data_IF_408893943605
#
_entry.id   IF_408893943605
#
_cell.length_a   1.000
_cell.length_b   1.000
_cell.length_c   1.000
_cell.angle_alpha   90.00
_cell.angle_beta   90.00
_cell.angle_gamma   90.00
#
_symmetry.space_group_name_H-M   'P 1'
#
loop_
_entity.id
_entity.type
_entity.pdbx_description
1 polymer ?
#
# COMPACT_ATOMS: atom_id res chain seq x y z
N UNK A 1 8.22 21.13 -19.20
CA UNK A 1 7.50 21.72 -20.05
C UNK A 1 6.18 20.46 -20.37
N UNK A 2 5.11 21.80 -21.09
CA UNK A 2 3.92 21.61 -20.91
C UNK A 2 3.83 20.29 -22.24
N UNK A 3 3.69 19.24 -21.65
CA UNK A 3 2.91 17.99 -22.71
C UNK A 3 1.65 18.41 -23.42
N UNK A 4 1.76 18.27 -24.53
CA UNK A 4 0.53 18.37 -25.81
C UNK A 4 0.18 16.97 -25.58
N UNK A 5 -1.42 16.68 -25.10
CA UNK A 5 -1.55 15.50 -24.96
C UNK A 5 -3.17 15.22 -26.15
N UNK A 6 -2.79 14.05 -26.80
CA UNK A 6 -4.06 13.41 -27.65
C UNK A 6 -4.98 13.53 -27.41
N UNK A 7 -6.05 13.53 -28.25
CA UNK A 7 -7.31 13.94 -28.01
C UNK A 7 -8.04 12.96 -26.56
N UNK A 8 -7.43 11.65 -26.89
CA UNK A 8 -7.71 10.92 -25.66
C UNK A 8 -7.27 11.23 -24.22
N UNK A 9 -6.12 11.48 -24.53
CA UNK A 9 -5.55 11.63 -23.17
C UNK A 9 -5.55 13.37 -22.26
N UNK A 10 -6.13 14.37 -23.51
CA UNK A 10 -6.74 15.41 -23.04
C UNK A 10 -8.12 15.48 -22.43
N UNK A 11 -8.75 14.45 -22.60
CA UNK A 11 -10.37 13.72 -22.34
C UNK A 11 -10.49 14.16 -20.77
N UNK A 12 -9.38 13.01 -20.03
CA UNK A 12 -9.41 12.79 -18.65
C UNK A 12 -8.88 14.09 -18.03
N UNK A 13 -8.41 15.41 -18.70
CA UNK A 13 -8.14 16.62 -18.26
C UNK A 13 -8.90 17.49 -18.02
N UNK A 14 -10.27 17.43 -18.99
CA UNK A 14 -11.39 18.27 -18.43
C UNK A 14 -11.84 18.29 -17.25
N UNK A 15 -12.36 19.30 -16.62
CA UNK A 15 -13.28 19.65 -15.69
C UNK A 15 -14.30 18.42 -15.11
N UNK A 16 -14.91 18.06 -16.71
CA UNK A 16 -16.03 17.40 -16.63
C UNK A 16 -15.68 15.98 -16.54
N UNK A 17 -14.41 15.30 -16.57
CA UNK A 17 -14.19 14.15 -16.72
C UNK A 17 -14.85 13.21 -14.87
N UNK A 18 -15.13 12.12 -15.04
CA UNK A 18 -15.51 11.82 -14.25
C UNK A 18 -15.59 9.89 -14.24
N UNK A 19 -15.52 9.34 -13.12
CA UNK A 19 -15.17 7.87 -13.27
C UNK A 19 -13.95 6.90 -13.12
N UNK A 20 -13.97 6.05 -13.08
CA UNK A 20 -12.16 5.77 -13.08
C UNK A 20 -12.13 4.71 -14.61
N UNK A 21 -10.69 5.60 -14.92
CA UNK A 21 -9.94 5.67 -16.13
C UNK A 21 -8.65 5.29 -15.99
N UNK A 22 -8.24 4.40 -16.62
CA UNK A 22 -7.12 3.38 -16.90
C UNK A 22 -5.94 4.40 -18.01
N UNK A 23 -4.84 4.69 -17.36
CA UNK A 23 -4.14 5.30 -18.17
C UNK A 23 -2.69 4.12 -18.70
N UNK A 24 -3.05 3.40 -19.87
CA UNK A 24 -1.81 2.58 -20.19
C UNK A 24 -0.54 3.15 -21.07
N UNK A 25 0.45 2.65 -20.82
CA UNK A 25 1.85 3.67 -21.68
C UNK A 25 2.94 2.65 -21.54
N UNK A 26 3.89 2.78 -22.53
CA UNK A 26 4.85 2.48 -22.36
C UNK A 26 5.74 3.26 -21.22
N UNK A 27 7.34 2.76 -21.38
CA UNK A 27 8.33 3.44 -21.03
C UNK A 27 8.46 5.26 -21.37
N UNK A 28 8.73 6.18 -20.87
CA UNK A 28 8.70 7.64 -21.08
C UNK A 28 7.50 8.05 -22.08
N UNK A 29 6.00 7.70 -22.14
CA UNK A 29 5.44 8.24 -22.69
C UNK A 29 4.49 9.51 -21.51
N UNK A 30 4.75 9.70 -20.81
CA UNK A 30 4.40 10.40 -20.12
C UNK A 30 2.97 10.15 -19.10
N UNK A 31 2.83 8.96 -18.32
CA UNK A 31 2.07 8.54 -17.63
C UNK A 31 1.78 9.63 -16.38
N UNK A 32 2.74 9.84 -15.90
CA UNK A 32 3.09 10.49 -14.39
C UNK A 32 2.69 11.93 -14.56
N UNK A 33 3.30 12.42 -15.95
CA UNK A 33 3.23 13.62 -16.11
C UNK A 33 1.62 13.90 -16.28
N UNK A 34 0.69 12.98 -17.23
CA UNK A 34 -0.79 13.00 -17.25
C UNK A 34 -1.38 13.20 -15.88
N UNK A 35 -0.67 12.49 -14.78
CA UNK A 35 -1.54 12.43 -13.82
C UNK A 35 -1.39 14.00 -12.88
N UNK A 36 0.00 14.19 -13.38
CA UNK A 36 0.19 15.58 -12.38
C UNK A 36 -0.76 16.71 -13.16
N UNK A 37 -0.85 16.51 -14.71
CA UNK A 37 -1.72 17.88 -15.75
C UNK A 37 -3.10 17.33 -15.34
N UNK A 38 -3.77 16.19 -14.79
CA UNK A 38 -4.90 15.89 -14.37
C UNK A 38 -5.12 16.51 -12.92
N UNK A 39 -4.04 16.78 -12.47
CA UNK A 39 -4.63 17.18 -10.82
C UNK A 39 -4.28 18.37 -10.88
N UNK A 40 -3.43 19.39 -11.66
CA UNK A 40 -3.24 20.75 -11.58
C UNK A 40 -4.57 21.41 -12.53
N UNK A 41 -5.14 20.47 -13.60
CA UNK A 41 -6.13 20.96 -14.16
C UNK A 41 -7.39 21.06 -13.09
N UNK A 42 -7.67 20.06 -12.68
CA UNK A 42 -8.72 20.00 -11.14
C UNK A 42 -8.66 21.17 -10.12
N UNK A 43 -7.29 21.37 -9.67
CA UNK A 43 -6.99 22.24 -8.81
C UNK A 43 -7.40 24.05 -9.07
N UNK A 44 -6.79 24.23 -10.29
CA UNK A 44 -7.62 25.32 -11.27
C UNK A 44 -9.23 25.59 -11.69
N UNK A 45 -9.65 24.39 -11.77
CA UNK A 45 -10.77 24.10 -12.21
C UNK A 45 -11.72 24.39 -10.45
N UNK A 46 -10.91 24.83 -9.25
CA UNK A 46 -11.45 24.85 -8.11
C UNK A 46 -11.64 23.47 -6.91
N UNK A 47 -11.19 22.48 -7.65
CA UNK A 47 -11.18 21.47 -6.84
C UNK A 47 -10.28 21.49 -5.68
N UNK A 48 -10.84 21.64 -4.46
CA UNK A 48 -9.54 21.81 -2.87
C UNK A 48 -8.43 21.11 -3.38
N UNK A 49 -7.40 21.85 -3.49
CA UNK A 49 -6.06 20.27 -3.23
C UNK A 49 -6.10 19.50 -2.05
N UNK A 50 -6.59 19.40 -1.17
CA UNK A 50 -7.16 18.79 -0.05
C UNK A 50 -7.83 17.57 -0.26
N UNK A 51 -8.74 17.54 -1.37
CA UNK A 51 -9.26 16.89 -2.08
C UNK A 51 -8.69 15.91 -3.10
N UNK A 52 -7.57 15.92 -3.32
CA UNK A 52 -6.58 15.43 -4.43
C UNK A 52 -5.04 14.71 -4.22
N UNK A 53 -5.54 13.18 -4.06
CA UNK A 53 -4.88 11.90 -3.88
C UNK A 53 -3.48 11.28 -5.08
N UNK A 54 -2.43 11.89 -5.10
CA UNK A 54 -1.59 11.03 -6.04
C UNK A 54 -0.74 9.80 -4.79
N UNK A 55 -1.01 8.62 -5.38
CA UNK A 55 -0.59 7.55 -4.67
C UNK A 55 0.34 7.11 -5.25
N UNK A 56 1.64 6.70 -5.14
CA UNK A 56 3.03 6.13 -6.08
C UNK A 56 3.30 4.59 -5.15
N UNK A 57 3.51 3.95 -6.78
CA UNK A 57 3.44 2.89 -6.67
C UNK A 57 5.43 2.38 -5.60
N UNK A 58 6.18 3.74 -6.45
CA UNK A 58 7.52 3.48 -6.21
C UNK A 58 8.48 5.00 -4.72
N UNK A 59 7.33 5.66 -4.45
CA UNK A 59 7.27 6.67 -3.72
C UNK A 59 8.36 7.65 -4.66
N UNK A 60 8.32 7.68 -5.41
CA UNK A 60 9.56 8.84 -6.68
C UNK A 60 8.38 9.32 -7.44
N UNK A 61 8.15 10.60 -7.04
CA UNK A 61 7.60 11.66 -8.30
C UNK A 61 9.48 12.65 -8.60
N UNK A 62 9.08 12.30 -10.33
CA UNK A 62 10.13 13.55 -10.44
C UNK A 62 10.48 15.11 -10.40
N UNK A 63 11.04 15.42 -9.75
CA UNK A 63 11.45 17.30 -9.90
C UNK A 63 10.77 18.47 -10.46
N UNK A 64 10.50 17.79 -11.71
CA UNK A 64 9.68 18.68 -12.50
C UNK A 64 8.19 18.66 -12.23
N UNK A 65 7.75 17.06 -11.79
CA UNK A 65 6.23 16.57 -11.50
C UNK A 65 5.69 17.25 -10.26
N UNK A 66 6.67 17.02 -9.21
CA UNK A 66 6.70 17.78 -7.57
C UNK A 66 6.94 19.44 -8.01
N UNK A 67 7.48 20.26 -8.57
CA UNK A 67 7.78 21.90 -8.86
C UNK A 67 6.33 21.98 -9.46
N UNK A 68 5.44 21.27 -10.47
CA UNK A 68 4.69 21.76 -11.35
C UNK A 68 3.19 21.91 -10.16
N UNK A 69 3.24 20.71 -9.51
CA UNK A 69 2.13 20.51 -8.56
C UNK A 69 2.13 21.59 -7.38
N UNK A 70 3.91 21.70 -7.12
CA UNK A 70 3.60 22.77 -5.91
C UNK A 70 3.50 24.05 -6.90
N UNK A 71 3.51 24.71 -7.63
CA UNK A 71 3.07 26.16 -8.70
C UNK A 71 1.94 25.78 -8.11
N UNK A 72 0.99 25.16 -8.97
CA UNK A 72 -0.61 24.75 -8.93
C UNK A 72 -1.28 25.20 -7.40
N UNK A 73 -0.93 24.20 -6.37
CA UNK A 73 -0.75 24.87 -5.06
C UNK A 73 -0.89 26.36 -4.48
N UNK A 74 0.22 26.82 -4.99
CA UNK A 74 0.18 28.22 -4.86
C UNK A 74 -0.61 29.54 -5.35
N UNK A 75 -1.17 28.47 -6.63
CA UNK A 75 -1.63 29.38 -7.66
C UNK A 75 -3.46 29.39 -6.66
N UNK A 76 -3.65 28.26 -6.37
CA UNK A 76 -5.23 27.97 -5.67
C UNK A 76 -5.07 28.85 -4.47
N UNK A 77 -4.40 28.81 -3.63
CA UNK A 77 -4.27 29.53 -2.47
C UNK A 77 -2.92 30.48 -1.81
N UNK A 78 -3.79 31.98 -2.57
CA UNK A 78 -2.60 32.87 -2.54
C UNK A 78 -2.55 33.57 -0.94
N UNK A 79 -1.43 33.19 -0.27
CA UNK A 79 -0.93 33.31 1.26
C UNK A 79 -1.60 32.35 2.07
N UNK A 80 -1.86 31.45 1.46
CA UNK A 80 -1.51 29.73 2.61
C UNK A 80 -0.24 28.98 2.29
N UNK A 81 0.66 28.80 2.86
CA UNK A 81 1.60 28.42 2.48
C UNK A 81 1.98 26.61 2.90
N UNK A 82 1.05 26.54 3.66
CA UNK A 82 0.97 25.42 4.34
C UNK A 82 -0.45 24.42 3.23
N UNK A 83 -0.29 23.15 2.81
CA UNK A 83 -1.23 22.06 2.54
C UNK A 83 -1.27 20.94 4.02
N UNK A 84 -2.71 21.26 4.70
CA UNK A 84 -2.52 20.27 6.05
C UNK A 84 -2.22 18.54 5.66
N UNK A 85 -2.59 18.63 4.38
CA UNK A 85 -1.92 17.00 3.44
C UNK A 85 -1.35 16.99 2.51
N UNK A 86 -0.27 16.04 2.61
CA UNK A 86 0.46 16.08 1.29
C UNK A 86 -0.20 15.19 0.48
N UNK A 87 -0.68 15.98 -0.78
CA UNK A 87 -1.31 15.22 -2.06
C UNK A 87 -0.41 14.12 -2.80
N UNK A 88 0.86 14.04 -2.78
CA UNK A 88 1.38 12.99 -3.20
C UNK A 88 1.93 11.81 -1.82
N UNK A 89 1.59 10.91 -2.01
CA UNK A 89 2.28 9.85 -1.03
C UNK A 89 2.54 8.36 -1.37
N UNK A 90 3.09 7.54 -0.61
CA UNK A 90 3.47 6.16 -0.96
C UNK A 90 1.78 5.77 -0.89
N UNK A 91 1.61 4.84 -1.12
CA UNK A 91 0.21 3.39 -0.60
C UNK A 91 0.86 3.25 0.71
N UNK A 92 1.78 3.03 1.20
CA UNK A 92 2.07 2.29 2.48
C UNK A 92 1.96 3.55 3.54
N UNK A 93 2.34 5.17 2.99
CA UNK A 93 2.41 6.30 3.83
C UNK A 93 0.96 6.61 4.00
N UNK A 94 0.29 6.28 2.65
CA UNK A 94 -1.50 6.40 3.07
C UNK A 94 -1.57 5.74 4.09
N UNK A 95 -1.73 4.21 3.79
CA UNK A 95 -2.16 3.43 4.83
C UNK A 95 -1.92 3.73 6.02
N UNK A 96 -0.32 3.93 6.45
CA UNK A 96 -0.23 4.36 7.76
C UNK A 96 -1.43 6.13 8.19
N UNK A 97 -0.83 6.88 7.65
CA UNK A 97 -2.01 7.99 7.90
C UNK A 97 -3.20 7.89 8.14
N UNK A 98 -4.55 6.63 7.39
CA UNK A 98 -5.34 6.32 7.70
C UNK A 98 -5.26 5.45 9.08
N UNK A 99 -4.51 4.78 9.50
CA UNK A 99 -4.54 4.23 11.10
C UNK A 99 -4.57 5.20 11.69
N UNK A 100 -3.67 6.37 11.64
CA UNK A 100 -3.23 7.28 12.70
C UNK A 100 -4.43 8.20 12.94
N UNK A 101 -5.23 8.57 11.92
CA UNK A 101 -6.81 8.88 11.87
C UNK A 101 -7.39 8.37 12.86
N UNK A 102 -7.55 6.81 12.19
CA UNK A 102 -8.38 5.36 13.11
C UNK A 102 -7.72 5.43 14.34
N UNK A 103 -6.60 5.58 14.95
CA UNK A 103 -6.15 5.97 16.68
C UNK A 103 -6.83 7.33 16.70
N UNK A 104 -6.74 8.28 16.23
CA UNK A 104 -7.10 9.46 16.99
C UNK A 104 -8.50 9.77 16.80
N UNK A 105 -9.24 9.12 16.32
CA UNK A 105 -10.69 8.81 16.43
C UNK A 105 -11.05 8.34 18.05
N UNK A 106 -10.41 6.95 17.69
CA UNK A 106 -10.50 6.12 19.45
C UNK A 106 -10.42 6.87 20.39
N UNK A 107 -9.17 7.72 20.42
CA UNK A 107 -8.92 8.09 21.69
C UNK A 107 -7.60 7.79 21.52
N UNK A 108 -6.93 6.93 20.77
CA UNK A 108 -5.66 5.53 20.78
C UNK A 108 -4.43 7.13 20.18
N UNK A 109 -3.31 6.15 20.43
CA UNK A 109 -2.38 6.91 20.45
C UNK A 109 -1.55 5.99 18.62
N UNK A 110 -1.07 6.73 18.05
CA UNK A 110 -0.48 6.35 17.07
C UNK A 110 0.09 5.18 16.38
N UNK A 111 -0.25 4.17 15.64
CA UNK A 111 0.46 3.10 15.68
C UNK A 111 2.17 3.30 15.34
N UNK A 112 2.76 2.43 15.87
CA UNK A 112 4.33 2.11 15.99
C UNK A 112 4.82 1.25 14.87
N UNK A 113 5.59 1.61 13.68
CA UNK A 113 6.59 0.71 13.19
C UNK A 113 7.57 0.45 13.62
N UNK A 114 7.20 -0.92 13.18
CA UNK A 114 8.39 -2.29 13.34
C UNK A 114 9.52 -2.33 12.66
N UNK A 115 10.62 -1.99 12.87
CA UNK A 115 11.60 -2.42 11.47
C UNK A 115 12.16 -3.50 11.69
N UNK A 116 12.52 -4.06 10.17
CA UNK A 116 12.93 -5.66 9.69
C UNK A 116 14.16 -6.07 11.16
N UNK A 117 14.73 -5.42 11.94
CA UNK A 117 15.40 -5.60 12.95
C UNK A 117 14.95 -6.22 14.15
N UNK A 118 13.95 -5.27 14.33
CA UNK A 118 13.13 -6.00 15.94
C UNK A 118 12.31 -6.58 15.52
N UNK A 119 11.66 -6.85 14.54
CA UNK A 119 10.82 -8.32 13.53
C UNK A 119 11.42 -9.48 13.83
N UNK A 120 12.79 -9.72 13.31
CA UNK A 120 13.64 -10.76 13.21
C UNK A 120 14.14 -11.04 15.30
N UNK A 121 14.37 -10.19 15.52
CA UNK A 121 14.37 -10.27 16.82
C UNK A 121 13.75 -10.91 17.63
N UNK A 122 12.31 -10.44 17.58
CA UNK A 122 11.06 -11.23 18.17
C UNK A 122 10.53 -12.60 17.46
N UNK A 123 10.80 -12.84 16.06
CA UNK A 123 10.83 -14.17 15.70
C UNK A 123 11.90 -15.53 16.06
N UNK A 124 13.22 -14.69 16.05
CA UNK A 124 14.00 -15.45 16.28
C UNK A 124 13.57 -15.97 18.06
N UNK A 125 13.14 -14.67 19.07
CA UNK A 125 12.88 -15.47 20.28
C UNK A 125 12.09 -16.71 20.49
N UNK A 126 10.53 -16.25 19.87
CA UNK A 126 9.41 -17.17 19.46
C UNK A 126 9.84 -18.60 19.23
N UNK A 127 11.10 -18.61 18.02
CA UNK A 127 11.27 -19.86 17.41
C UNK A 127 12.61 -20.36 18.50
N UNK A 128 13.48 -19.87 19.22
CA UNK A 128 13.47 -20.15 20.66
C UNK A 128 12.97 -20.71 21.51
N UNK A 129 11.49 -20.21 21.73
CA UNK A 129 10.81 -20.76 22.37
C UNK A 129 10.07 -22.47 22.11
N UNK A 130 9.85 -22.22 20.44
CA UNK A 130 9.41 -24.03 20.03
C UNK A 130 10.20 -24.25 19.70
N UNK A 131 11.29 -24.34 19.91
CA UNK A 131 12.92 -25.39 20.07
C UNK A 131 13.07 -26.15 21.51
N UNK A 132 13.19 -24.99 22.56
CA UNK A 132 13.16 -25.33 23.80
C UNK A 132 11.62 -26.17 24.24
N UNK A 133 10.53 -26.21 23.79
CA UNK A 133 9.19 -26.24 23.93
C UNK A 133 8.82 -27.94 23.45
N UNK A 134 9.65 -28.13 22.17
CA UNK A 134 9.85 -29.10 21.47
C UNK A 134 8.28 -30.14 21.26
N UNK A 135 8.18 -31.39 21.54
CA UNK A 135 6.67 -31.79 20.76
C UNK A 135 5.98 -30.64 21.52
N UNK A 136 5.97 -30.19 22.75
CA UNK A 136 4.75 -29.18 23.05
C UNK A 136 4.74 -28.08 22.75
N UNK A 137 5.41 -27.32 21.31
CA UNK A 137 5.55 -26.45 20.97
C UNK A 137 4.05 -25.79 20.36
N UNK A 138 3.74 -24.65 20.35
CA UNK A 138 2.60 -24.39 19.63
C UNK A 138 2.54 -24.29 17.94
N UNK A 139 3.79 -24.17 17.57
CA UNK A 139 3.98 -24.38 16.31
C UNK A 139 4.41 -26.11 15.71
N UNK A 140 3.92 -26.68 14.74
CA UNK A 140 4.27 -28.05 14.60
C UNK A 140 5.03 -28.67 13.51
N UNK A 141 6.54 -27.42 13.71
CA UNK A 141 7.25 -27.39 12.51
C UNK A 141 8.27 -28.98 12.77
N UNK A 142 7.87 -29.15 11.05
CA UNK A 142 8.66 -30.50 10.40
C UNK A 142 9.59 -31.08 11.33
N UNK A 143 10.17 -32.15 11.35
CA UNK A 143 11.32 -32.51 11.88
C UNK A 143 12.82 -32.07 11.10
N UNK A 144 12.78 -32.08 9.74
CA UNK A 144 13.49 -31.57 8.72
C UNK A 144 14.29 -30.55 8.89
N UNK A 145 13.08 -29.49 9.39
CA UNK A 145 13.75 -28.12 9.86
C UNK A 145 13.73 -27.32 11.00
N UNK A 146 13.73 -28.83 12.24
CA UNK A 146 14.72 -28.11 13.53
C UNK A 146 15.61 -27.81 13.50
N UNK A 147 16.31 -28.29 12.84
CA UNK A 147 18.06 -27.52 13.17
C UNK A 147 17.90 -26.38 12.99
N UNK A 148 17.48 -26.07 11.59
CA UNK A 148 17.24 -24.45 11.09
C UNK A 148 16.69 -22.81 11.86
N UNK A 149 15.63 -23.57 12.77
CA UNK A 149 15.00 -22.97 13.44
C UNK A 149 15.48 -22.08 14.49
N UNK A 150 17.10 -22.44 14.59
CA UNK A 150 18.28 -21.47 15.49
C UNK A 150 18.71 -20.22 14.89
N UNK A 151 18.66 -20.69 13.21
CA UNK A 151 19.38 -20.00 12.09
C UNK A 151 18.68 -18.58 11.98
N UNK A 152 19.71 -17.65 12.24
CA UNK A 152 19.07 -16.03 11.60
C UNK A 152 18.70 -16.42 10.16
N UNK A 153 19.27 -17.23 8.74
CA UNK A 153 18.31 -17.15 7.72
C UNK A 153 17.41 -17.73 7.71
N UNK A 154 16.59 -18.72 8.85
CA UNK A 154 15.34 -19.13 8.50
C UNK A 154 14.87 -17.89 9.02
N UNK A 155 14.66 -17.16 10.58
CA UNK A 155 14.44 -15.89 10.81
C UNK A 155 13.78 -15.39 9.77
N UNK A 156 14.58 -14.78 8.62
CA UNK A 156 14.73 -14.15 7.78
C UNK A 156 13.79 -14.65 6.54
N UNK A 157 13.42 -15.51 6.34
CA UNK A 157 12.74 -16.67 5.33
C UNK A 157 11.58 -16.58 6.02
N UNK A 158 11.50 -17.02 7.41
CA UNK A 158 10.12 -17.18 7.55
C UNK A 158 9.62 -15.62 7.58
N UNK A 159 10.36 -14.23 8.07
CA UNK A 159 9.57 -12.82 8.35
C UNK A 159 9.34 -12.78 6.92
N UNK A 160 9.90 -13.13 5.80
CA UNK A 160 9.36 -12.76 4.23
C UNK A 160 8.74 -13.14 4.11
N UNK A 161 8.33 -14.53 4.13
CA UNK A 161 6.75 -15.61 4.29
C UNK A 161 5.81 -14.83 4.85
N UNK A 162 6.00 -14.13 6.22
CA UNK A 162 4.54 -13.79 6.97
C UNK A 162 4.34 -12.38 5.90
N UNK A 163 5.25 -11.75 5.77
CA UNK A 163 5.17 -10.38 5.09
C UNK A 163 4.98 -10.70 3.32
N UNK A 164 5.08 -11.63 2.90
CA UNK A 164 4.06 -12.01 1.28
C UNK A 164 2.93 -12.55 2.04
N UNK A 165 2.44 -13.31 3.10
CA UNK A 165 1.00 -12.96 3.15
C UNK A 165 0.27 -12.09 3.49
N UNK A 166 1.02 -11.39 3.96
CA UNK A 166 0.21 -10.11 4.65
C UNK A 166 -0.03 -9.30 3.44
N UNK A 167 0.72 -8.86 2.85
CA UNK A 167 0.44 -8.33 0.89
C UNK A 167 -0.41 -8.91 -0.16
N UNK A 168 -0.72 -10.28 0.53
CA UNK A 168 -2.27 -10.98 -0.11
C UNK A 168 -3.12 -11.24 0.16
N UNK A 169 -3.20 -10.60 1.79
CA UNK A 169 -4.18 -10.70 2.88
C UNK A 169 -4.40 -12.30 3.26
N UNK A 170 -3.75 -13.07 3.30
CA UNK A 170 -3.86 -14.07 3.74
C UNK A 170 -3.89 -14.70 5.14
N UNK A 171 -4.45 -14.48 5.57
CA UNK A 171 -4.27 -14.64 7.85
C UNK A 171 -3.68 -16.03 8.15
N UNK A 172 -3.09 -15.71 9.04
CA UNK A 172 -2.63 -17.15 9.77
C UNK A 172 -3.64 -18.66 9.37
N UNK A 173 -4.65 -18.19 9.27
CA UNK A 173 -5.72 -19.75 9.71
C UNK A 173 -6.09 -19.72 8.07
N UNK A 174 -6.06 -18.95 6.94
CA UNK A 174 -5.53 -19.41 5.53
C UNK A 174 -4.52 -20.17 5.70
N UNK A 175 -3.18 -19.97 6.07
CA UNK A 175 -1.80 -19.69 5.58
C UNK A 175 -1.83 -21.95 5.62
N UNK A 176 -2.91 -21.63 7.14
CA UNK A 176 -2.70 -22.97 7.64
C UNK A 176 -3.79 -24.19 6.76
N UNK A 177 -4.38 -23.68 5.73
CA UNK A 177 -5.38 -23.96 5.37
C UNK A 177 -4.94 -24.75 3.97
N UNK A 178 -3.87 -23.21 3.28
CA UNK A 178 -3.35 -23.53 2.42
C UNK A 178 -2.33 -24.71 2.26
N UNK A 179 -1.67 -24.96 3.56
CA UNK A 179 -0.60 -26.03 3.75
C UNK A 179 -1.44 -27.35 4.44
N UNK A 180 -2.85 -27.33 4.41
CA UNK A 180 -3.29 -28.88 4.07
C UNK A 180 -3.80 -29.29 3.12
N UNK A 181 -4.46 -27.84 1.83
CA UNK A 181 -4.78 -28.30 0.79
C UNK A 181 -3.45 -28.53 0.00
N UNK A 182 -2.33 -27.97 -0.28
CA UNK A 182 -1.27 -28.25 -0.86
C UNK A 182 -0.48 -29.30 -0.20
N UNK A 183 -0.45 -29.81 0.49
CA UNK A 183 0.22 -30.86 1.53
C UNK A 183 1.41 -30.64 1.88
N UNK A 184 1.69 -29.14 2.36
CA UNK A 184 2.97 -28.74 2.97
C UNK A 184 2.83 -28.13 4.32
N UNK A 185 2.79 -29.54 5.18
CA UNK A 185 3.31 -29.28 6.78
C UNK A 185 3.70 -27.96 7.09
N UNK A 186 5.07 -27.44 6.59
CA UNK A 186 5.82 -26.39 7.18
C UNK A 186 5.23 -25.11 6.68
N UNK A 187 4.00 -25.16 6.11
CA UNK A 187 3.22 -23.62 5.81
C UNK A 187 2.01 -24.28 7.06
N UNK A 188 1.31 -25.12 7.17
CA UNK A 188 0.77 -25.49 8.44
C UNK A 188 1.37 -24.76 9.76
N UNK A 189 2.59 -25.42 10.19
CA UNK A 189 3.54 -24.84 11.12
C UNK A 189 3.95 -23.15 11.09
N UNK A 190 3.95 -22.45 9.75
CA UNK A 190 4.12 -21.33 9.61
C UNK A 190 2.74 -20.50 9.48
N UNK A 191 2.13 -20.60 9.42
CA UNK A 191 0.43 -20.42 9.76
C UNK A 191 0.20 -20.09 11.74
N UNK A 192 0.60 -20.95 12.44
CA UNK A 192 0.29 -21.64 13.81
C UNK A 192 1.48 -20.51 14.07
N UNK A 193 2.53 -20.16 13.85
CA UNK A 193 4.02 -19.49 14.39
C UNK A 193 3.02 -17.96 14.09
N UNK A 194 2.41 -17.64 12.96
CA UNK A 194 2.32 -16.64 12.44
C UNK A 194 1.10 -16.07 13.30
N UNK A 195 0.34 -17.19 13.67
CA UNK A 195 -0.94 -16.72 14.71
C UNK A 195 0.06 -16.58 16.25
N UNK A 196 0.65 -17.07 16.19
CA UNK A 196 1.72 -16.91 17.95
C UNK A 196 2.36 -15.35 17.83
N UNK A 197 2.58 -15.44 16.86
CA UNK A 197 3.54 -13.91 16.58
C UNK A 197 2.33 -12.67 16.88
N UNK A 198 1.32 -12.75 16.08
CA UNK A 198 0.33 -11.64 16.28
C UNK A 198 -0.31 -11.44 17.46
N UNK A 199 -0.49 -12.95 18.31
CA UNK A 199 -0.82 -12.64 19.23
C UNK A 199 0.51 -12.07 20.40
N UNK A 200 1.38 -11.89 20.31
CA UNK A 200 2.81 -11.66 21.03
C UNK A 200 2.78 -10.50 21.04
N UNK A 201 2.39 -9.85 19.77
CA UNK A 201 2.24 -8.35 18.87
C UNK A 201 1.60 -7.80 19.90
N UNK A 202 0.67 -7.71 19.35
CA UNK A 202 -0.94 -7.80 20.55
C UNK A 202 -0.45 -7.35 21.76
N UNK A 203 0.24 -8.06 22.70
CA UNK A 203 0.26 -8.75 24.22
C UNK A 203 1.36 -7.65 24.18
N UNK A 204 2.31 -7.44 23.63
CA UNK A 204 3.56 -6.52 23.59
C UNK A 204 2.83 -4.99 23.36
N UNK A 205 2.32 -4.67 22.64
CA UNK A 205 1.40 -3.36 22.18
C UNK A 205 -0.22 -3.12 23.80
N UNK A 206 -0.09 -4.75 24.31
CA UNK A 206 -1.10 -3.93 25.69
C UNK A 206 -0.36 -3.66 27.07
N UNK A 207 0.90 -4.54 27.19
CA UNK A 207 1.79 -4.17 28.39
C UNK A 207 2.62 -3.33 28.26
N UNK A 208 2.62 -2.04 27.41
CA UNK A 208 3.19 -0.89 27.57
C UNK A 208 4.71 -0.79 28.33
N UNK A 209 5.60 -1.86 27.66
CA UNK A 209 7.02 -1.89 28.74
C UNK A 209 7.74 -0.31 28.68
N UNK A 210 7.54 -0.22 29.54
CA UNK A 210 8.52 1.17 30.34
C UNK A 210 8.22 2.93 29.62
N UNK A 211 7.23 2.93 28.91
CA UNK A 211 6.52 3.98 28.00
C UNK A 211 5.34 3.93 27.97
N UNK A 212 4.39 5.27 27.86
CA UNK A 212 2.80 5.66 28.33
C UNK A 212 2.47 5.77 26.76
N UNK A 213 3.65 5.45 25.36
CA UNK A 213 3.13 5.31 23.97
C UNK A 213 3.09 3.70 23.59
N UNK A 214 3.34 2.49 24.66
CA UNK A 214 3.68 1.61 24.50
C UNK A 214 2.17 0.68 24.82
N UNK A 215 0.91 1.41 24.65
CA UNK A 215 -0.13 0.37 24.06
C UNK A 215 -0.80 0.38 23.45
N UNK A 216 0.51 0.76 21.91
CA UNK A 216 -0.36 0.93 20.82
C UNK A 216 0.32 -0.23 19.75
N UNK A 217 -0.34 -0.71 18.93
CA UNK A 217 -0.38 -1.95 17.75
C UNK A 217 0.69 -1.54 17.11
N UNK A 218 1.99 -2.25 17.15
CA UNK A 218 3.22 -2.10 16.25
C UNK A 218 2.77 -3.13 15.29
N UNK A 219 3.36 -2.32 14.10
CA UNK A 219 3.43 -2.76 12.77
C UNK A 219 4.35 -2.80 12.05
N UNK A 220 4.23 -3.84 11.13
CA UNK A 220 5.36 -4.19 10.30
C UNK A 220 4.97 -3.27 8.96
N UNK A 221 5.84 -2.88 7.89
CA UNK A 221 5.27 -2.37 6.84
C UNK A 221 4.64 -3.60 6.05
N UNK A 222 4.64 -4.43 5.70
CA UNK A 222 3.85 -5.09 5.09
C UNK A 222 2.32 -5.03 5.62
N UNK A 223 2.07 -5.21 6.78
CA UNK A 223 1.04 -5.24 7.57
C UNK A 223 0.00 -3.68 7.31
N UNK A 224 0.64 -2.65 6.98
CA UNK A 224 0.12 -1.47 7.06
C UNK A 224 -1.49 -1.29 6.23
N UNK A 225 -1.01 -2.02 5.12
CA UNK A 225 -2.28 -2.02 3.84
C UNK A 225 -3.36 -2.66 4.24
N UNK A 226 -3.03 -3.90 5.34
CA UNK A 226 -4.41 -5.02 5.42
C UNK A 226 -4.89 -4.33 6.58
N UNK A 227 -4.12 -3.76 7.87
CA UNK A 227 -4.24 -3.07 8.69
C UNK A 227 -5.70 -1.49 8.47
N UNK A 228 -5.17 -0.79 8.04
CA UNK A 228 -6.08 0.15 7.08
C UNK A 228 -6.98 -0.06 6.01
N UNK A 229 -7.21 -1.31 5.56
CA UNK A 229 -7.96 -2.06 5.34
C UNK A 229 -9.25 -2.51 6.14
N UNK A 230 -8.50 -3.28 6.81
CA UNK A 230 -9.74 -3.69 8.43
C UNK A 230 -9.95 -2.42 9.13
N UNK A 231 -9.41 -1.40 9.37
CA UNK A 231 -10.34 -0.06 9.82
C UNK A 231 -11.30 0.21 9.13
N UNK A 232 -11.11 0.38 7.65
CA UNK A 232 -12.01 1.01 6.94
C UNK A 232 -13.28 0.00 7.15
N UNK A 233 -12.84 -1.16 7.47
CA UNK A 233 -14.19 -2.40 7.55
C UNK A 233 -14.51 -2.19 8.96
N UNK A 234 -13.97 -2.18 9.67
CA UNK A 234 -14.36 -1.69 11.58
C UNK A 234 -15.03 -0.27 11.63
N UNK A 235 -14.76 0.95 11.05
CA UNK A 235 -15.50 1.98 11.12
C UNK A 235 -15.45 2.70 9.72
N UNK A 236 -17.21 2.31 9.20
CA UNK A 236 -17.39 2.91 8.06
C UNK A 236 -17.31 4.06 7.91
N UNK A 237 -17.73 5.08 8.96
CA UNK A 237 -17.28 6.16 8.70
C UNK A 237 -16.32 6.56 8.48
N UNK A 238 -15.13 6.26 9.15
CA UNK A 238 -13.98 6.64 8.66
C UNK A 238 -13.85 6.24 7.35
N UNK A 239 -14.55 5.26 6.56
CA UNK A 239 -14.09 5.30 5.17
C UNK A 239 -15.12 6.27 4.32
N UNK A 240 -16.13 6.63 4.89
CA UNK A 240 -17.01 7.47 4.45
C UNK A 240 -16.62 9.13 4.45
N UNK A 241 -15.88 9.14 5.23
CA UNK A 241 -14.79 10.53 5.53
C UNK A 241 -13.64 10.66 4.62
N UNK A 242 -12.95 9.20 4.35
CA UNK A 242 -11.70 9.53 3.39
C UNK A 242 -12.12 9.75 2.12
N UNK A 243 -13.86 8.92 1.36
CA UNK A 243 -14.00 9.26 0.18
C UNK A 243 -14.87 10.57 0.41
N UNK A 244 -15.10 11.16 1.13
CA UNK A 244 -15.87 12.54 0.81
C UNK A 244 -14.74 13.68 0.79
N UNK A 245 -13.58 13.20 1.49
CA UNK A 245 -12.03 14.10 0.87
C UNK A 245 -11.57 13.79 -0.31
N UNK A 246 -11.58 12.38 -0.64
CA UNK A 246 -10.80 12.42 -2.01
C UNK A 246 -11.63 12.48 -3.03
N UNK A 247 -11.93 13.31 -3.36
CA UNK A 247 -12.56 13.87 -4.89
C UNK A 247 -11.73 12.71 -6.03
N UNK A 248 -10.75 13.17 -6.18
CA UNK A 248 -9.86 13.39 -7.43
C UNK A 248 -8.68 11.99 -6.47
N UNK A 249 -8.59 10.84 -6.96
CA UNK A 249 -7.53 9.93 -6.92
C UNK A 249 -6.51 9.52 -7.98
N UNK A 250 -5.02 9.73 -7.73
CA UNK A 250 -4.50 9.34 -8.68
C UNK A 250 -4.03 8.30 -8.60
N UNK A 251 -2.94 7.25 -8.67
CA UNK A 251 -2.31 5.98 -8.82
C UNK A 251 -1.27 5.93 -9.95
N UNK A 252 0.45 6.15 -9.90
CA UNK A 252 0.75 5.70 -10.96
C UNK A 252 1.91 4.92 -10.21
N UNK A 253 2.78 3.89 -11.35
CA UNK A 253 3.37 2.72 -10.85
C UNK A 253 2.47 1.62 -10.72
N UNK A 254 1.01 1.10 -10.92
CA UNK A 254 0.00 0.22 -10.74
C UNK A 254 0.47 -1.02 -10.79
N UNK A 255 1.18 -1.52 -11.65
CA UNK A 255 2.40 -2.34 -11.77
C UNK A 255 2.93 -2.74 -11.00
N UNK A 256 3.37 -2.24 -9.52
CA UNK A 256 4.35 -2.40 -8.89
C UNK A 256 3.54 -2.67 -7.74
N UNK A 257 1.99 -2.88 -7.19
CA UNK A 257 1.09 -2.88 -6.23
C UNK A 257 1.28 -4.25 -6.07
N UNK A 258 0.90 -4.62 -4.98
CA UNK A 258 0.81 -5.61 -4.18
C UNK A 258 -0.57 -6.06 -3.92
N UNK A 259 -1.26 -7.40 -4.32
CA UNK A 259 -2.76 -7.33 -3.71
C UNK A 259 -3.62 -6.65 -2.43
N UNK A 260 -2.88 -6.22 -1.96
CA UNK A 260 -3.69 -5.18 -0.85
C UNK A 260 -3.29 -4.38 -1.21
N UNK A 261 -2.49 -3.55 -1.19
CA UNK A 261 -2.39 -2.17 -2.05
C UNK A 261 -3.31 -2.11 -3.34
N UNK A 262 -3.65 -3.09 -3.84
CA UNK A 262 -4.47 -2.52 -5.60
C UNK A 262 -5.92 -2.92 -4.74
N UNK A 263 -6.40 -3.71 -3.62
CA UNK A 263 -7.29 -3.42 -2.84
C UNK A 263 -7.70 -2.38 -2.62
N UNK A 264 -6.93 -1.54 -1.32
CA UNK A 264 -7.29 -0.45 -1.67
C UNK A 264 -7.46 1.15 -2.12
N UNK A 265 -6.94 0.71 -3.45
CA UNK A 265 -7.05 1.33 -4.37
C UNK A 265 -8.16 1.32 -5.06
N UNK A 266 -8.71 0.77 -4.82
CA UNK A 266 -10.40 0.11 -5.11
C UNK A 266 -11.32 0.19 -4.26
N UNK A 267 -10.55 0.20 -3.18
CA UNK A 267 -12.12 0.66 -2.05
C UNK A 267 -11.63 2.75 -2.00
N UNK A 268 -11.39 3.11 -1.80
CA UNK A 268 -10.83 4.61 -2.40
C UNK A 268 -11.42 5.02 -3.86
N UNK A 269 -11.54 3.91 -5.22
CA UNK A 269 -11.62 4.75 -6.04
C UNK A 269 -13.40 4.33 -6.49
N UNK A 270 -13.43 3.80 -5.43
CA UNK A 270 -15.20 3.47 -5.81
C UNK A 270 -15.84 5.30 -4.98
N UNK A 271 -15.24 5.42 -4.48
CA UNK A 271 -15.54 6.82 -3.68
C UNK A 271 -15.60 8.40 -4.29
N UNK A 272 -14.33 8.13 -5.71
CA UNK A 272 -14.05 9.36 -6.11
C UNK A 272 -14.80 9.50 -7.01
N UNK A 273 -14.38 11.28 -7.72
CA UNK A 273 -15.18 11.43 -8.57
C UNK A 273 -14.61 11.10 -10.09
N UNK A 274 -13.25 11.36 -9.76
CA UNK A 274 -12.48 10.52 -10.86
C UNK A 274 -11.40 9.74 -10.14
N UNK A 275 -10.87 8.65 -11.16
CA UNK A 275 -9.88 7.92 -10.45
C UNK A 275 -9.14 7.48 -11.80
N UNK A 276 -8.00 7.72 -11.90
CA UNK A 276 -6.80 8.07 -12.98
C UNK A 276 -5.42 6.62 -12.34
N UNK A 277 -6.00 5.48 -13.03
CA UNK A 277 -5.10 4.28 -12.53
C UNK A 277 -4.18 4.09 -13.90
N UNK A 278 -2.89 4.73 -13.28
CA UNK A 278 -1.73 4.70 -14.53
C UNK A 278 -1.04 3.42 -13.83
N UNK A 279 0.14 2.56 -15.03
CA UNK A 279 0.62 1.89 -15.33
C UNK A 279 1.15 1.45 -16.21
N UNK A 280 2.02 0.91 -16.77
CA UNK A 280 2.88 -0.29 -17.66
C UNK A 280 2.43 -1.56 -17.49
N UNK A 281 1.94 -2.99 -18.00
CA UNK A 281 1.92 -3.92 -17.20
C UNK A 281 3.02 -5.04 -18.15
N UNK A 282 3.75 -4.27 -19.08
CA UNK A 282 5.01 -4.62 -19.99
C UNK A 282 6.44 -4.08 -18.54
N UNK A 283 6.08 -3.70 -17.65
CA UNK A 283 7.09 -2.86 -16.28
C UNK A 283 7.09 -3.44 -15.37
N UNK A 284 6.42 -4.45 -15.16
CA UNK A 284 6.21 -5.41 -13.73
C UNK A 284 7.78 -6.13 -13.38
N UNK A 285 7.93 -5.33 -12.63
CA UNK A 285 9.51 -6.36 -12.07
C UNK A 285 9.56 -6.59 -10.33
N UNK A 286 8.47 -6.26 -9.68
CA UNK A 286 8.01 -6.69 -8.52
C UNK A 286 7.24 -7.52 -8.24
N UNK A 287 7.30 -8.67 -9.60
CA UNK A 287 6.69 -9.87 -8.91
C UNK A 287 7.59 -10.97 -8.28
N UNK A 288 9.15 -10.73 -7.49
CA UNK A 288 8.92 -11.60 -6.96
C UNK A 288 9.23 -10.89 -5.70
N UNK A 289 8.34 -9.82 -5.40
CA UNK A 289 8.05 -9.02 -3.85
C UNK A 289 6.20 -8.94 -4.00
N UNK A 290 5.58 -10.17 -4.84
CA UNK A 290 4.23 -10.03 -4.67
C UNK A 290 4.06 -8.92 -5.54
N UNK A 291 3.91 -7.97 -6.11
CA UNK A 291 3.46 -7.21 -7.42
C UNK A 291 3.03 -8.07 -8.14
N UNK A 292 1.69 -7.86 -7.98
CA UNK A 292 0.42 -8.26 -8.65
C UNK A 292 -0.63 -7.30 -8.97
N UNK A 293 -0.43 -6.54 -10.17
CA UNK A 293 -1.89 -5.76 -10.38
C UNK A 293 -3.06 -6.13 -10.65
N UNK A 294 -3.31 -7.37 -10.21
CA UNK A 294 -4.28 -8.31 -10.40
C UNK A 294 -5.86 -7.07 -11.06
N UNK A 295 -5.79 -7.25 -11.97
CA UNK A 295 -7.26 -6.41 -12.44
C UNK A 295 -7.49 -5.12 -12.02
N UNK A 296 -6.36 -4.33 -11.89
CA UNK A 296 -6.06 -3.09 -12.16
C UNK A 296 -5.74 -2.50 -13.00
N UNK A 297 -5.21 -2.59 -14.23
CA UNK A 297 -4.63 -2.52 -15.17
C UNK A 297 -5.55 -3.80 -16.67
N UNK A 298 -5.68 -4.88 -16.45
CA UNK A 298 -7.21 -5.50 -16.74
C UNK A 298 -8.36 -5.59 -17.00
N UNK A 299 -8.94 -4.74 -17.15
CA UNK A 299 -10.59 -4.46 -16.76
C UNK A 299 -11.09 -4.18 -18.19
N UNK A 300 -12.47 -3.81 -18.31
CA UNK A 300 -12.78 -3.95 -19.55
C UNK A 300 -13.56 -2.12 -19.61
N UNK A 301 -13.24 -1.27 -18.76
CA UNK A 301 -13.45 0.18 -18.49
C UNK A 301 -12.87 1.31 -19.51
N UNK A 302 -12.67 2.31 -19.20
CA UNK A 302 -12.43 3.30 -20.06
C UNK A 302 -10.97 3.05 -19.98
N UNK A 303 -10.21 3.10 -21.24
CA UNK A 303 -8.68 3.72 -20.95
C UNK A 303 -8.45 4.26 -21.89
N UNK A 304 -6.72 5.46 -21.64
CA UNK A 304 -6.58 6.12 -22.63
C UNK A 304 -4.70 5.39 -22.68
N UNK A 305 -4.21 5.14 -23.68
CA UNK A 305 -3.64 4.79 -24.51
C UNK A 305 -2.05 5.69 -24.60
N UNK A 306 -1.27 6.21 -24.05
CA UNK A 306 0.51 6.77 -24.47
C UNK A 306 0.71 5.94 -25.12
N UNK A 307 1.42 6.53 -26.89
CA UNK A 307 1.68 5.75 -26.93
C UNK A 307 3.25 6.18 -27.69
N UNK A 308 3.27 7.89 -27.81
CA UNK A 308 4.26 8.32 -27.98
C UNK A 308 5.46 8.70 -27.11
N UNK A 309 6.75 8.41 -26.84
CA UNK A 309 7.58 8.13 -25.97
C UNK A 309 8.23 9.95 -26.23
N UNK A 310 8.72 10.45 -24.98
CA UNK A 310 9.03 11.41 -25.12
C UNK A 310 10.65 11.40 -24.51
N UNK A 311 10.77 9.94 -23.95
CA UNK A 311 12.00 9.77 -23.56
C UNK A 311 13.28 9.04 -24.76
N UNK A 312 12.47 8.42 -25.36
CA UNK A 312 13.10 7.47 -26.06
C UNK A 312 13.80 8.17 -27.56
N UNK A 313 14.90 7.84 -28.34
CA UNK A 313 15.34 8.56 -29.74
C UNK A 313 13.99 7.33 -30.39
N UNK A 314 13.29 8.18 -31.65
CA UNK A 314 13.02 7.23 -32.91
C UNK A 314 14.07 5.72 -33.63
N UNK A 315 13.25 4.53 -33.01
CA UNK A 315 14.67 3.48 -34.03
C UNK A 315 15.54 3.77 -35.41
#
# INVERSE_FOLDING_TARGET
MAHTWEADASAVLVPGARGIVRVLGGPGTGKSSLLIDAAVARIDAGIDPESVLLLTGSGRLGMAERSALTTALLRSRPGRVAVSEPLVRTVHGYAYAVLRRAAERAGDAPPRLVTSAEQDAIIRELLAGDLDDGPRATSAWPAQLRPALSTAGFATELRNLLARCAERGIDPGELERLGRRCRRPEWIAAGQFARQYEQVMLLRAAVGTAAPEATTPALGAAELVGAALEAFAVDPELLAAERGRIRVLLVDDVQQLDPQAARLVRVLAAGAELALIAGDPNQAVFGFRGGEPVGLLDGDGPAVTLTTSHRCAPA
#
